data_IF_714328126821
#
_entry.id   IF_714328126821
#
_cell.length_a   1.000
_cell.length_b   1.000
_cell.length_c   1.000
_cell.angle_alpha   90.00
_cell.angle_beta   90.00
_cell.angle_gamma   90.00
#
_symmetry.space_group_name_H-M   'P 1'
#
loop_
_entity.id
_entity.type
_entity.pdbx_description
1 polymer ?
#
# COMPACT_ATOMS: atom_id res chain seq x y z
N UNK A 1 -0.25 -28.67 -7.14
CA UNK A 1 -0.76 -27.83 -5.85
C UNK A 1 0.16 -26.94 -5.76
N UNK A 2 -0.53 -25.67 -5.90
CA UNK A 2 -0.02 -24.25 -5.35
C UNK A 2 -0.20 -24.25 -3.92
N UNK A 3 1.48 -24.00 -3.55
CA UNK A 3 1.24 -23.73 -1.93
C UNK A 3 1.09 -21.91 -2.65
N UNK A 4 -0.25 -21.31 -2.08
CA UNK A 4 -0.85 -20.28 -1.58
C UNK A 4 0.01 -19.93 -0.60
N UNK A 5 1.21 -19.13 -0.56
CA UNK A 5 1.53 -18.50 0.97
C UNK A 5 0.52 -18.11 2.02
N UNK A 6 0.39 -17.97 3.21
CA UNK A 6 -0.45 -17.41 4.07
C UNK A 6 -1.22 -16.42 3.76
N UNK A 7 -2.68 -15.99 3.66
CA UNK A 7 -3.36 -14.80 3.13
C UNK A 7 -2.77 -13.59 4.20
N UNK A 8 -2.03 -13.13 3.35
CA UNK A 8 -1.52 -11.48 4.17
C UNK A 8 -2.90 -10.42 4.14
N UNK A 9 -3.42 -10.18 5.10
CA UNK A 9 -4.29 -9.64 5.53
C UNK A 9 -4.04 -8.56 6.73
N UNK A 10 -4.10 -7.11 6.06
CA UNK A 10 -3.69 -5.90 6.87
C UNK A 10 -5.00 -4.75 7.10
N UNK A 11 -5.52 -4.68 7.54
CA UNK A 11 -6.95 -3.80 7.87
C UNK A 11 -6.06 -2.12 7.99
N UNK A 12 -6.27 -1.49 7.16
CA UNK A 12 -6.23 0.27 6.89
C UNK A 12 -7.41 0.82 7.84
N UNK A 13 -6.29 1.80 8.72
CA UNK A 13 -6.78 2.44 9.99
C UNK A 13 -6.21 3.87 9.01
N UNK A 14 -7.03 5.00 8.79
CA UNK A 14 -6.74 6.26 8.56
C UNK A 14 -4.97 7.08 9.58
N UNK A 15 -4.88 6.23 10.56
CA UNK A 15 -3.85 6.71 11.35
C UNK A 15 -2.63 6.46 10.88
N UNK A 16 -2.74 5.23 10.21
CA UNK A 16 -1.65 4.51 9.76
C UNK A 16 -1.08 4.99 8.37
N UNK A 17 -1.32 6.35 7.66
CA UNK A 17 -1.08 7.68 7.55
C UNK A 17 -0.67 8.73 7.86
N UNK A 18 0.66 9.17 7.65
CA UNK A 18 1.61 10.01 8.45
C UNK A 18 2.24 10.42 7.08
N UNK A 19 3.01 11.44 6.93
CA UNK A 19 3.57 12.55 6.14
C UNK A 19 5.12 12.12 6.60
N UNK A 20 5.57 11.13 7.05
CA UNK A 20 6.78 10.23 7.02
C UNK A 20 6.09 8.62 6.41
N UNK A 21 6.57 8.59 5.67
CA UNK A 21 6.32 7.05 4.98
C UNK A 21 6.86 5.78 5.56
N UNK A 22 6.15 4.90 5.71
CA UNK A 22 6.93 3.55 6.77
C UNK A 22 6.03 2.20 5.39
N UNK A 23 6.62 1.27 5.84
CA UNK A 23 6.42 -0.24 5.29
C UNK A 23 5.36 -0.40 6.53
N UNK A 24 3.99 -0.69 6.10
CA UNK A 24 3.01 -1.28 6.49
C UNK A 24 3.18 -3.05 6.18
N UNK A 25 3.74 -3.49 4.43
CA UNK A 25 3.97 -5.31 4.39
C UNK A 25 5.11 -4.89 3.79
N UNK A 26 5.50 -6.38 3.63
CA UNK A 26 6.51 -7.14 2.74
C UNK A 26 6.62 -8.39 2.77
N UNK A 27 6.13 -9.11 1.62
CA UNK A 27 6.28 -10.33 1.40
C UNK A 27 6.43 -10.56 -0.02
N UNK A 28 7.12 -11.68 -0.30
CA UNK A 28 7.41 -12.38 -1.30
C UNK A 28 7.75 -11.12 -2.96
N UNK A 29 8.66 -10.03 -2.61
CA UNK A 29 8.82 -9.07 -3.64
C UNK A 29 8.10 -8.45 -3.79
N UNK A 30 7.68 -7.87 -2.53
CA UNK A 30 6.23 -7.11 -2.41
C UNK A 30 6.47 -6.27 -1.67
N UNK A 31 6.77 -4.83 -1.94
CA UNK A 31 6.32 -3.88 -0.38
C UNK A 31 5.05 -3.04 -0.73
N UNK A 32 4.70 -2.67 0.59
CA UNK A 32 3.51 -2.13 0.69
C UNK A 32 4.16 -0.61 1.81
N UNK A 33 4.09 0.11 2.07
CA UNK A 33 4.11 1.61 2.12
C UNK A 33 3.54 2.58 2.18
N UNK A 34 2.86 2.99 3.15
CA UNK A 34 1.94 4.33 3.85
C UNK A 34 2.25 5.45 3.97
N UNK A 35 1.34 6.31 3.66
CA UNK A 35 2.02 7.69 3.49
C UNK A 35 0.88 8.94 3.09
N UNK A 36 0.76 10.11 4.11
CA UNK A 36 0.02 10.79 3.36
C UNK A 36 0.87 12.19 2.60
N UNK A 37 0.04 12.42 1.76
CA UNK A 37 0.76 13.72 1.28
C UNK A 37 0.13 15.28 2.01
N UNK A 38 1.00 16.08 1.45
CA UNK A 38 0.78 17.62 2.51
C UNK A 38 -0.53 17.96 2.38
N UNK A 39 -1.49 17.43 1.03
CA UNK A 39 -2.81 17.93 1.19
C UNK A 39 -3.43 16.95 2.49
N UNK A 40 -2.64 16.26 2.72
CA UNK A 40 -3.75 15.36 3.72
C UNK A 40 -4.66 13.68 3.21
N UNK A 41 -4.05 13.84 1.96
CA UNK A 41 -4.67 12.63 1.84
C UNK A 41 -3.82 11.54 1.54
N UNK A 42 -4.15 10.30 1.82
CA UNK A 42 -3.83 8.97 2.01
C UNK A 42 -3.83 7.99 1.27
N UNK A 43 -2.65 7.65 1.26
CA UNK A 43 -1.75 6.66 -0.18
C UNK A 43 -0.92 5.80 0.33
N UNK A 44 -1.18 4.40 -0.69
CA UNK A 44 -0.12 3.72 -0.74
C UNK A 44 0.53 3.40 -1.50
N UNK A 45 1.50 3.27 -1.85
CA UNK A 45 2.69 2.83 -2.35
C UNK A 45 3.06 1.51 -2.39
N UNK A 46 2.91 0.51 -3.56
CA UNK A 46 2.56 -0.89 -3.96
C UNK A 46 3.40 -0.71 -4.59
N UNK A 47 4.75 -1.68 -4.37
CA UNK A 47 5.86 -2.48 -5.33
C UNK A 47 6.35 -3.49 -5.11
N UNK A 48 7.19 -3.71 -6.18
CA UNK A 48 7.62 -5.50 -6.84
C UNK A 48 8.39 -5.14 -7.68
N UNK A 49 9.43 -6.24 -8.51
CA UNK A 49 10.43 -6.25 -9.25
C UNK A 49 10.05 -5.44 -10.77
N UNK A 50 8.72 -5.54 -10.76
CA UNK A 50 7.84 -5.39 -12.24
C UNK A 50 7.41 -3.37 -12.40
N UNK A 51 7.81 -2.81 -11.04
CA UNK A 51 7.00 -1.34 -10.77
C UNK A 51 6.08 -1.01 -9.73
N UNK A 52 5.71 -0.01 -9.67
CA UNK A 52 4.64 0.48 -8.83
C UNK A 52 3.31 0.79 -9.27
N UNK A 53 2.72 0.87 -7.67
CA UNK A 53 1.01 1.93 -8.04
C UNK A 53 0.77 2.25 -6.88
N UNK A 54 0.22 4.09 -7.28
CA UNK A 54 -0.76 4.04 -6.10
C UNK A 54 -2.07 4.20 -6.24
N UNK A 55 -2.38 3.63 -4.25
CA UNK A 55 -3.58 3.39 -4.05
C UNK A 55 -4.05 4.14 -3.23
N UNK A 56 -5.17 5.43 -3.42
CA UNK A 56 -5.61 5.83 -2.28
C UNK A 56 -7.40 4.92 -1.74
N UNK A 57 -6.76 4.35 -0.58
CA UNK A 57 -7.64 3.48 -0.11
C UNK A 57 -8.91 3.63 0.68
N UNK A 58 -8.66 5.72 0.95
CA UNK A 58 -9.97 6.09 1.60
C UNK A 58 -10.84 7.06 0.45
N UNK A 59 -10.24 7.57 -0.70
CA UNK A 59 -10.93 8.54 -1.88
C UNK A 59 -11.34 7.55 -2.76
N UNK A 60 -12.71 6.65 -2.68
CA UNK A 60 -13.40 5.95 -3.57
C UNK A 60 -13.14 4.90 -4.11
N UNK A 61 -11.57 4.45 -3.34
CA UNK A 61 -11.04 3.45 -4.32
C UNK A 61 -10.20 3.31 -5.89
N UNK A 62 -9.89 4.65 -5.85
CA UNK A 62 -9.37 4.81 -7.34
C UNK A 62 -7.73 4.57 -7.15
N UNK A 63 -7.63 3.34 -7.99
CA UNK A 63 -6.23 2.94 -8.76
C UNK A 63 -5.73 3.49 -9.78
N UNK A 64 -4.87 4.05 -9.72
CA UNK A 64 -3.99 4.61 -11.00
C UNK A 64 -2.59 4.09 -11.16
N UNK A 65 -2.60 3.62 -12.66
CA UNK A 65 -1.28 3.24 -12.98
C UNK A 65 -0.56 3.82 -13.87
N UNK A 66 0.65 3.77 -14.07
CA UNK A 66 1.77 3.98 -14.53
C UNK A 66 2.42 3.45 -15.96
#
# INVERSE_FOLDING_TARGET
MQNIGPDIEFHLRRQDFVEQPHVIANTYGLSVTAFRYPSGIEALLVENERGNIIVLPFMGQMIWGG
#
